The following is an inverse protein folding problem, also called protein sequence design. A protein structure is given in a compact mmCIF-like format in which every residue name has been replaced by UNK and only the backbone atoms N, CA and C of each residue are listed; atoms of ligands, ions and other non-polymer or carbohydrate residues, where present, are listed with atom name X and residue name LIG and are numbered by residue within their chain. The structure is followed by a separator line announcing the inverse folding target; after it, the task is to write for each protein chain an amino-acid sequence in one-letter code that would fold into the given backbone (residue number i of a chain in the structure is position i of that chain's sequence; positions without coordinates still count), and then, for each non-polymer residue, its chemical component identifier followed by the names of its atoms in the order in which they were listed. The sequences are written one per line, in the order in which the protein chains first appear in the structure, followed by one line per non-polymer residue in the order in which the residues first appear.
data_IF_445250066846
#
_entry.id   IF_445250066846
#
_cell.length_a   1.000
_cell.length_b   1.000
_cell.length_c   1.000
_cell.angle_alpha   90.00
_cell.angle_beta   90.00
_cell.angle_gamma   90.00
#
_symmetry.space_group_name_H-M   'P 1'
#
loop_
_entity.id
_entity.type
_entity.pdbx_description
1 polymer ?
#
# COMPACT_ATOMS: atom_id res chain seq x y z
N UNK A 1 -6.08 -0.39 -10.62
CA UNK A 1 -5.73 0.94 -11.36
C UNK A 1 -4.59 -0.05 -12.61
N UNK A 2 -5.21 0.09 -13.87
CA UNK A 2 -4.04 -0.87 -14.56
C UNK A 2 -2.73 -0.14 -14.89
N UNK A 3 -1.80 -0.69 -14.61
CA UNK A 3 -0.29 0.22 -14.71
C UNK A 3 -0.20 0.31 -15.97
N UNK A 4 -1.01 -0.78 -17.07
CA UNK A 4 -0.32 -1.07 -18.43
C UNK A 4 -0.79 0.35 -19.58
N UNK A 5 -2.60 0.62 -18.83
CA UNK A 5 -2.72 1.86 -19.60
C UNK A 5 -1.74 3.02 -19.50
N UNK A 6 -0.58 3.19 -18.28
CA UNK A 6 -0.21 4.08 -18.28
C UNK A 6 1.24 4.64 -19.34
N UNK A 7 1.53 3.21 -19.39
CA UNK A 7 2.50 2.53 -20.15
C UNK A 7 2.48 2.48 -21.58
N UNK A 8 1.41 2.92 -22.11
CA UNK A 8 1.23 2.64 -23.82
C UNK A 8 0.83 1.11 -23.93
N UNK A 9 0.56 0.52 -22.64
CA UNK A 9 -0.30 -0.75 -23.37
C UNK A 9 0.44 -1.77 -23.73
N UNK A 10 1.10 -1.99 -24.18
CA UNK A 10 2.66 -3.39 -23.89
C UNK A 10 2.63 -4.37 -22.84
N UNK A 11 3.18 -5.44 -23.45
CA UNK A 11 3.68 -6.13 -22.32
C UNK A 11 4.98 -5.63 -21.31
N UNK A 12 4.77 -5.09 -19.75
CA UNK A 12 5.50 -4.99 -18.88
C UNK A 12 6.81 -5.71 -19.26
N UNK A 13 8.29 -5.30 -19.13
CA UNK A 13 9.18 -6.19 -19.00
C UNK A 13 9.26 -6.26 -17.32
N UNK A 14 10.00 -7.23 -17.12
CA UNK A 14 10.58 -8.02 -15.56
C UNK A 14 11.08 -6.91 -14.48
N UNK A 15 11.67 -6.17 -15.47
CA UNK A 15 11.97 -4.96 -14.43
C UNK A 15 11.69 -3.65 -15.22
N UNK A 16 11.05 -2.96 -14.51
CA UNK A 16 10.63 -1.46 -14.65
C UNK A 16 10.71 -0.90 -13.05
N UNK A 17 11.10 0.12 -13.79
CA UNK A 17 11.02 1.70 -12.85
C UNK A 17 11.48 3.26 -13.19
N UNK A 18 10.63 3.45 -13.38
CA UNK A 18 9.99 4.71 -14.21
C UNK A 18 9.17 5.71 -13.49
N UNK A 19 9.41 6.80 -13.37
CA UNK A 19 8.25 8.15 -13.06
C UNK A 19 7.75 8.38 -13.79
N UNK A 20 6.53 8.70 -13.72
CA UNK A 20 5.56 9.27 -14.62
C UNK A 20 4.88 10.59 -13.83
N UNK A 21 4.59 11.37 -14.55
CA UNK A 21 4.02 12.79 -14.30
C UNK A 21 2.36 12.94 -14.65
N UNK A 22 1.25 13.34 -13.88
CA UNK A 22 0.55 13.36 -13.70
C UNK A 22 -0.33 14.69 -13.22
N UNK A 23 -1.29 15.54 -14.45
CA UNK A 23 -1.40 16.42 -14.39
C UNK A 23 -3.28 16.59 -13.41
N UNK A 24 -3.28 16.78 -12.26
CA UNK A 24 -4.54 16.77 -11.95
C UNK A 24 -5.15 17.78 -12.04
N UNK A 25 -6.35 17.93 -12.28
CA UNK A 25 -7.12 19.13 -12.27
C UNK A 25 -8.72 19.02 -12.13
N UNK A 26 -9.40 20.15 -11.88
CA UNK A 26 -11.09 20.17 -11.71
C UNK A 26 -11.82 20.64 -13.26
N UNK A 27 -10.97 20.94 -14.28
CA UNK A 27 -11.86 20.93 -15.64
C UNK A 27 -11.81 20.08 -16.38
N UNK A 28 -12.58 19.93 -17.35
CA UNK A 28 -12.60 19.10 -18.22
C UNK A 28 -12.53 19.59 -19.60
N UNK A 29 -11.82 20.71 -19.72
CA UNK A 29 -11.95 21.46 -21.17
C UNK A 29 -10.54 21.91 -21.35
N UNK A 30 -10.60 21.11 -21.91
CA UNK A 30 -9.12 20.97 -23.11
C UNK A 30 -8.50 22.41 -23.09
N UNK A 31 -9.56 23.51 -23.43
CA UNK A 31 -9.12 24.86 -24.31
C UNK A 31 -8.35 25.69 -22.92
N UNK A 32 -8.82 25.53 -21.70
CA UNK A 32 -8.69 25.89 -20.53
C UNK A 32 -7.17 25.17 -19.35
N UNK A 33 -6.77 24.07 -20.18
CA UNK A 33 -5.66 23.38 -19.70
C UNK A 33 -4.39 24.27 -19.90
N UNK A 34 -3.39 24.24 -19.08
CA UNK A 34 -2.18 25.31 -19.07
C UNK A 34 -1.12 25.07 -19.85
N UNK A 35 -1.14 23.07 -19.88
CA UNK A 35 -0.10 22.99 -20.84
C UNK A 35 -0.57 22.09 -21.60
N UNK A 36 -1.24 22.18 -22.89
CA UNK A 36 -2.01 21.71 -23.90
C UNK A 36 -0.78 20.47 -24.99
N UNK A 37 -0.30 20.75 -24.71
CA UNK A 37 1.20 19.61 -24.85
C UNK A 37 1.26 18.53 -24.14
N UNK A 38 1.39 18.62 -22.98
CA UNK A 38 1.07 17.33 -21.98
C UNK A 38 -0.70 16.93 -21.97
N UNK A 39 -1.65 16.55 -23.04
CA UNK A 39 -2.81 16.63 -22.64
C UNK A 39 -2.70 15.49 -22.31
N UNK A 40 -2.31 14.15 -22.72
CA UNK A 40 -2.18 12.82 -22.04
C UNK A 40 -1.84 12.47 -20.28
N UNK A 41 -1.51 13.43 -20.31
CA UNK A 41 -1.26 13.45 -18.96
C UNK A 41 -2.24 13.96 -17.62
N UNK A 42 -2.84 14.74 -17.94
CA UNK A 42 -4.12 15.53 -17.26
C UNK A 42 -5.10 14.10 -17.22
N UNK A 43 -5.60 14.57 -15.92
CA UNK A 43 -6.62 13.51 -14.99
C UNK A 43 -7.43 14.42 -14.22
N UNK A 44 -8.80 14.14 -14.50
CA UNK A 44 -9.83 14.90 -13.55
C UNK A 44 -10.31 14.69 -12.25
N UNK A 45 -10.36 14.95 -11.60
CA UNK A 45 -11.19 14.97 -10.46
C UNK A 45 -11.97 15.80 -10.14
N UNK A 46 -12.98 15.12 -9.82
CA UNK A 46 -14.48 14.98 -9.40
C UNK A 46 -14.56 16.00 -8.65
N UNK A 47 -15.75 17.16 -8.67
CA UNK A 47 -15.68 18.10 -7.52
C UNK A 47 -16.16 17.63 -6.65
N UNK A 48 -17.42 16.86 -6.00
CA UNK A 48 -17.50 15.64 -5.31
C UNK A 48 -16.03 14.69 -4.02
N UNK A 49 -15.24 15.02 -5.07
CA UNK A 49 -13.97 14.46 -4.12
C UNK A 49 -12.99 15.79 -3.33
N UNK A 50 -13.12 15.26 -2.14
CA UNK A 50 -11.50 15.73 -1.47
C UNK A 50 -10.41 15.69 -1.88
N UNK A 51 -9.99 16.89 -1.92
CA UNK A 51 -8.67 16.67 -2.62
C UNK A 51 -8.20 18.32 -2.22
N UNK A 52 -6.85 18.40 -1.35
CA UNK A 52 -6.35 19.61 -0.64
C UNK A 52 -5.66 20.33 -1.57
N UNK A 53 -4.89 19.35 -2.54
CA UNK A 53 -3.75 20.37 -3.10
C UNK A 53 -4.26 20.91 -4.52
N UNK A 54 -5.86 20.68 -4.77
CA UNK A 54 -6.74 21.93 -5.49
C UNK A 54 -7.23 22.94 -5.14
N UNK A 55 -7.21 24.40 -5.23
CA UNK A 55 -8.13 25.09 -4.70
C UNK A 55 -9.46 24.82 -5.41
N UNK A 56 -10.23 24.51 -4.46
CA UNK A 56 -12.13 24.36 -5.03
C UNK A 56 -12.59 25.61 -5.48
N UNK A 57 -12.19 27.04 -5.31
CA UNK A 57 -12.66 28.34 -5.67
C UNK A 57 -12.08 28.59 -7.30
N UNK A 58 -10.93 28.13 -7.60
CA UNK A 58 -10.13 27.95 -8.94
C UNK A 58 -10.42 27.00 -10.08
N UNK A 59 -10.97 26.49 -10.85
CA UNK A 59 -11.35 25.92 -11.35
C UNK A 59 -10.42 25.71 -12.63
N UNK A 60 -9.42 26.25 -12.86
CA UNK A 60 -8.18 26.36 -13.75
C UNK A 60 -7.04 25.77 -13.15
N UNK A 61 -6.76 25.68 -11.56
CA UNK A 61 -5.75 25.14 -10.57
C UNK A 61 -5.60 23.81 -11.29
N UNK A 62 -3.79 23.79 -11.10
CA UNK A 62 -3.58 22.33 -11.40
C UNK A 62 -2.32 21.85 -11.06
N UNK A 63 -2.51 20.43 -10.28
CA UNK A 63 -1.58 19.59 -9.47
C UNK A 63 -0.76 19.09 -10.30
N UNK A 64 0.98 18.98 -9.65
CA UNK A 64 1.59 17.77 -10.85
C UNK A 64 1.93 17.08 -9.54
N UNK A 65 1.75 15.87 -10.35
CA UNK A 65 1.54 14.51 -9.33
C UNK A 65 2.61 13.28 -9.96
N UNK A 66 4.20 13.38 -9.55
CA UNK A 66 4.68 12.91 -9.41
C UNK A 66 4.66 11.27 -9.03
N UNK A 67 4.32 10.58 -10.07
CA UNK A 67 4.48 8.80 -9.55
C UNK A 67 5.58 7.73 -9.68
N UNK A 68 6.04 7.02 -9.19
CA UNK A 68 7.10 6.49 -9.45
C UNK A 68 6.90 5.04 -9.30
N UNK A 69 6.59 4.14 -10.73
CA UNK A 69 6.38 3.03 -11.16
C UNK A 69 6.77 1.69 -10.85
N UNK A 70 7.30 0.45 -9.64
CA UNK A 70 8.33 -0.39 -9.49
C UNK A 70 7.85 -1.43 -9.88
N UNK A 71 7.99 -2.24 -10.73
CA UNK A 71 7.95 -3.64 -11.06
C UNK A 71 9.04 -4.43 -10.03
N UNK A 72 8.67 -5.20 -9.00
CA UNK A 72 9.37 -5.95 -8.21
C UNK A 72 8.57 -7.88 -8.30
N UNK A 73 9.51 -8.65 -8.61
CA UNK A 73 9.22 -9.95 -8.29
C UNK A 73 8.58 -10.48 -6.85
N UNK A 74 7.97 -10.31 -6.75
CA UNK A 74 7.35 -10.96 -4.41
C UNK A 74 7.73 -12.65 -4.56
N UNK A 75 7.59 -13.39 -5.25
CA UNK A 75 8.10 -14.56 -5.52
C UNK A 75 8.30 -15.38 -6.76
N UNK A 76 8.74 -16.28 -6.76
CA UNK A 76 9.19 -17.12 -8.13
C UNK A 76 8.48 -16.92 -9.15
N UNK A 77 8.84 -16.29 -10.22
CA UNK A 77 7.86 -15.72 -11.43
C UNK A 77 6.89 -15.04 -11.09
N UNK A 78 6.56 -14.14 -9.92
CA UNK A 78 5.42 -13.52 -9.77
C UNK A 78 5.85 -12.45 -9.19
N UNK A 79 5.02 -10.96 -10.47
CA UNK A 79 5.64 -9.64 -9.97
C UNK A 79 4.20 -8.90 -10.21
N UNK A 80 4.67 -7.88 -9.24
CA UNK A 80 3.84 -7.16 -8.53
C UNK A 80 4.41 -5.49 -9.03
N UNK A 81 3.44 -4.60 -9.48
CA UNK A 81 3.78 -3.50 -9.88
C UNK A 81 3.26 -2.36 -8.65
N UNK A 82 4.27 -2.14 -8.10
CA UNK A 82 4.24 -1.14 -6.85
C UNK A 82 4.01 0.62 -7.40
N UNK A 83 2.93 0.84 -6.91
CA UNK A 83 3.18 2.83 -7.33
C UNK A 83 3.39 3.23 -6.16
N UNK A 84 4.20 4.16 -6.20
CA UNK A 84 4.70 5.39 -4.99
C UNK A 84 5.12 6.78 -5.05
N UNK A 85 5.25 7.38 -4.07
CA UNK A 85 5.75 8.77 -4.20
C UNK A 85 6.99 9.26 -3.61
N UNK A 86 7.90 7.55 -3.36
CA UNK A 86 9.24 7.48 -2.98
C UNK A 86 9.95 8.26 -3.74
N UNK A 87 11.05 8.68 -3.82
CA UNK A 87 12.44 9.12 -4.82
C UNK A 87 13.28 7.83 -5.07
N UNK A 88 13.49 8.33 -6.08
CA UNK A 88 14.73 7.09 -6.80
C UNK A 88 16.01 7.56 -6.03
N UNK A 89 16.47 8.51 -5.85
CA UNK A 89 17.29 8.71 -5.16
C UNK A 89 17.66 8.52 -4.04
N UNK A 90 16.44 8.18 -2.95
CA UNK A 90 16.27 8.12 -1.36
C UNK A 90 16.06 6.40 -1.27
N UNK A 91 15.27 6.05 -2.49
CA UNK A 91 14.58 4.47 -2.11
C UNK A 91 15.19 3.82 -3.66
N UNK A 92 15.83 2.74 -2.93
CA UNK A 92 15.84 1.55 -4.20
C UNK A 92 15.08 0.97 -4.64
N UNK A 93 14.43 -0.10 -5.58
CA UNK A 93 14.04 -0.61 -5.64
C UNK A 93 13.66 -1.59 -4.79
N UNK A 94 14.88 -2.20 -4.86
CA UNK A 94 14.13 -3.13 -3.31
C UNK A 94 14.14 -2.62 -2.12
N UNK A 95 14.17 -1.65 -1.33
CA UNK A 95 14.02 -1.16 -0.41
C UNK A 95 11.97 -0.75 -0.39
N UNK A 96 11.79 -0.73 -1.74
CA UNK A 96 10.74 -0.63 -2.26
C UNK A 96 9.81 -1.90 -2.19
N UNK A 97 10.59 -2.95 -2.83
CA UNK A 97 10.20 -4.55 -2.57
C UNK A 97 10.18 -5.21 -0.56
N UNK A 98 10.82 -4.38 0.44
CA UNK A 98 10.95 -4.92 1.48
C UNK A 98 9.76 -3.99 2.03
N UNK A 99 9.56 -2.82 1.88
CA UNK A 99 8.45 -1.71 2.25
C UNK A 99 7.27 -2.68 1.99
N UNK A 100 7.30 -3.27 0.90
CA UNK A 100 5.89 -4.00 0.36
C UNK A 100 5.26 -5.40 0.67
N UNK A 101 6.32 -6.00 1.24
CA UNK A 101 6.55 -6.98 2.38
C UNK A 101 6.40 -7.01 3.72
N UNK A 102 6.96 -5.62 4.61
CA UNK A 102 6.31 -5.15 5.45
C UNK A 102 4.64 -5.10 5.52
N UNK A 103 4.15 -4.48 4.30
CA UNK A 103 2.45 -4.24 4.66
C UNK A 103 1.87 -5.76 4.72
N UNK A 104 2.68 -6.91 4.00
CA UNK A 104 1.76 -8.26 3.99
C UNK A 104 1.80 -9.10 5.69
N UNK A 105 3.06 -8.44 6.32
CA UNK A 105 2.81 -8.55 7.91
C UNK A 105 1.57 -8.50 8.80
N UNK A 106 1.41 -7.03 8.02
CA UNK A 106 -0.19 -6.33 8.64
C UNK A 106 -1.20 -7.24 8.33
N UNK A 107 -1.70 -7.26 6.85
CA UNK A 107 -2.49 -8.17 6.68
C UNK A 107 -2.57 -9.12 7.27
N UNK A 108 -1.01 -10.12 7.76
CA UNK A 108 -1.45 -11.32 8.48
C UNK A 108 -1.89 -11.24 9.46
N UNK A 109 -1.29 -10.24 10.50
CA UNK A 109 -1.70 -10.09 12.04
C UNK A 109 -2.93 -9.46 12.12
N UNK A 110 -3.53 -8.64 11.08
CA UNK A 110 -4.94 -8.72 11.01
C UNK A 110 -5.81 -10.28 11.26
N UNK A 111 -5.70 -10.76 10.17
CA UNK A 111 -6.36 -12.18 10.03
C UNK A 111 -5.78 -13.13 11.33
N UNK A 112 -4.85 -12.79 11.84
CA UNK A 112 -4.46 -13.62 13.10
C UNK A 112 -5.03 -13.23 14.14
N UNK A 113 -4.95 -12.05 14.22
CA UNK A 113 -6.11 -10.93 15.60
C UNK A 113 -8.02 -11.52 15.44
N UNK A 114 -7.88 -11.53 13.98
CA UNK A 114 -9.43 -11.57 13.60
C UNK A 114 -9.89 -13.46 14.11
N UNK A 115 -8.62 -13.86 13.46
CA UNK A 115 -9.62 -15.11 12.94
C UNK A 115 -8.75 -16.56 15.08
N UNK A 116 -7.75 -15.72 14.92
CA UNK A 116 -7.05 -16.77 15.95
C UNK A 116 -7.30 -16.12 17.68
N UNK A 117 -7.37 -15.02 17.81
CA UNK A 117 -7.47 -14.40 18.58
C UNK A 117 -8.90 -14.00 18.87
N UNK A 118 -10.03 -14.26 17.68
CA UNK A 118 -11.21 -13.52 18.00
C UNK A 118 -11.80 -12.69 18.15
N UNK A 119 -10.95 -11.36 17.77
CA UNK A 119 -11.14 -9.97 17.54
C UNK A 119 -12.41 -9.90 17.36
N UNK A 120 -13.43 -10.46 16.25
CA UNK A 120 -14.89 -10.46 16.08
C UNK A 120 -15.61 -10.22 17.03
N UNK A 121 -15.33 -11.92 17.83
CA UNK A 121 -16.25 -12.51 18.61
C UNK A 121 -16.34 -11.51 20.23
N UNK A 122 -17.15 -10.37 19.93
CA UNK A 122 -17.50 -9.64 21.10
C UNK A 122 -18.66 -10.17 21.88
N UNK A 123 -18.63 -10.15 23.30
CA UNK A 123 -19.24 -11.09 24.21
C UNK A 123 -20.51 -9.41 25.06
N UNK A 124 -19.79 -8.52 24.94
CA UNK A 124 -20.72 -7.05 25.40
C UNK A 124 -21.55 -6.83 24.20
N UNK A 125 -22.32 -5.76 24.91
CA UNK A 125 -23.63 -5.21 23.55
C UNK A 125 -23.29 -4.03 24.16
N UNK A 126 -22.51 -3.11 25.31
CA UNK A 126 -22.61 -1.77 25.57
C UNK A 126 -20.76 -1.12 24.78
N UNK A 127 -21.10 0.08 24.10
CA UNK A 127 -19.93 0.37 23.34
C UNK A 127 -18.30 0.68 24.33
N UNK A 128 -18.53 0.77 25.06
CA UNK A 128 -17.68 1.09 26.29
C UNK A 128 -17.16 -0.36 26.61
N UNK A 129 -17.84 -1.13 27.33
CA UNK A 129 -17.29 -2.94 27.31
C UNK A 129 -16.51 -3.40 25.97
N UNK A 130 -17.32 -3.67 24.88
CA UNK A 130 -16.93 -3.60 23.36
C UNK A 130 -15.54 -3.10 23.23
N UNK A 131 -15.08 -1.74 23.43
CA UNK A 131 -13.92 -1.26 23.48
C UNK A 131 -12.49 -1.68 24.60
N UNK A 132 -13.25 -1.79 25.77
CA UNK A 132 -12.55 -3.15 26.68
C UNK A 132 -11.88 -4.43 26.39
N UNK A 133 -12.87 -4.88 25.62
CA UNK A 133 -12.48 -6.47 25.36
C UNK A 133 -11.96 -6.23 24.17
N UNK A 134 -11.91 -5.72 23.10
CA UNK A 134 -10.96 -5.09 22.28
C UNK A 134 -9.44 -4.75 22.23
N UNK A 135 -9.64 -3.95 23.63
CA UNK A 135 -8.32 -3.37 24.02
C UNK A 135 -7.03 -4.64 24.73
N UNK A 136 -8.36 -5.64 25.59
CA UNK A 136 -7.65 -6.57 25.78
C UNK A 136 -7.06 -8.12 24.87
N UNK A 137 -7.76 -8.08 24.13
CA UNK A 137 -7.69 -8.85 22.77
C UNK A 137 -6.22 -7.86 22.17
N UNK A 138 -6.27 -7.08 21.98
CA UNK A 138 -4.98 -6.39 21.51
C UNK A 138 -3.78 -6.71 22.21
N UNK A 139 -4.01 -6.03 23.54
CA UNK A 139 -2.95 -6.47 24.52
C UNK A 139 -2.51 -7.89 24.30
N UNK A 140 -3.55 -8.87 24.94
CA UNK A 140 -2.99 -10.28 24.54
C UNK A 140 -2.02 -10.49 23.28
N UNK A 141 -2.67 -10.54 22.37
CA UNK A 141 -1.69 -10.07 20.63
C UNK A 141 -0.71 -9.49 20.49
N UNK A 142 -0.37 -8.29 21.20
CA UNK A 142 1.05 -7.84 21.14
C UNK A 142 2.13 -8.88 22.13
N UNK A 143 1.44 -9.29 23.08
CA UNK A 143 2.10 -9.78 24.63
C UNK A 143 2.31 -11.08 23.57
N UNK A 144 1.71 -11.91 23.21
CA UNK A 144 1.81 -13.37 22.52
C UNK A 144 3.27 -12.99 21.45
N UNK A 145 2.96 -11.51 20.44
CA UNK A 145 3.82 -11.68 19.32
C UNK A 145 5.30 -11.67 19.84
N UNK A 146 5.27 -10.34 21.15
CA UNK A 146 6.91 -10.38 21.66
C UNK A 146 8.00 -11.55 22.31
N UNK A 147 6.57 -12.03 23.30
CA UNK A 147 6.87 -13.98 23.34
C UNK A 147 7.62 -15.05 22.18
N UNK A 148 6.71 -14.71 21.07
CA UNK A 148 7.15 -15.22 20.15
C UNK A 148 8.62 -14.64 19.26
N UNK A 149 8.77 -13.74 19.45
CA UNK A 149 9.83 -12.98 18.70
C UNK A 149 11.38 -13.39 19.57
N UNK A 150 10.96 -14.02 20.90
CA UNK A 150 12.04 -14.10 21.92
C UNK A 150 12.25 -15.80 22.28
N UNK A 151 11.39 -16.45 21.87
CA UNK A 151 11.39 -17.85 21.51
C UNK A 151 12.41 -18.65 21.07
N UNK A 152 13.39 -19.18 21.14
CA UNK A 152 14.95 -19.87 19.81
C UNK A 152 13.71 -20.96 19.33
N UNK A 153 13.15 -21.14 18.04
CA UNK A 153 12.89 -21.83 17.28
C UNK A 153 14.31 -22.97 17.23
N UNK A 154 14.30 -24.09 17.72
CA UNK A 154 14.94 -25.20 17.24
C UNK A 154 14.95 -25.76 16.15
N UNK A 155 15.99 -25.83 15.14
CA UNK A 155 15.18 -25.96 13.78
C UNK A 155 14.85 -27.61 13.15
N UNK A 156 14.69 -28.08 14.32
CA UNK A 156 13.91 -29.45 14.37
C UNK A 156 12.62 -29.56 13.94
N UNK A 157 11.55 -28.76 13.81
CA UNK A 157 10.29 -28.91 13.83
C UNK A 157 9.74 -28.10 12.79
N UNK A 158 10.30 -28.07 11.42
CA UNK A 158 10.19 -27.17 10.09
C UNK A 158 8.97 -28.15 9.73
N UNK A 159 8.31 -28.58 9.97
CA UNK A 159 7.24 -29.18 8.82
C UNK A 159 6.13 -29.42 9.47
N UNK A 160 6.05 -27.97 10.35
CA UNK A 160 4.68 -27.51 10.55
C UNK A 160 4.87 -25.92 10.88
N UNK A 161 4.12 -25.21 10.13
CA UNK A 161 3.78 -24.07 9.62
C UNK A 161 4.98 -22.66 8.92
N UNK A 162 4.77 -22.09 8.27
CA UNK A 162 5.22 -21.59 6.92
C UNK A 162 5.17 -19.99 7.81
N UNK A 163 5.36 -19.79 8.99
CA UNK A 163 5.20 -18.80 9.31
C UNK A 163 5.99 -17.75 10.26
N UNK A 164 7.26 -18.65 10.23
CA UNK A 164 8.82 -17.89 10.73
C UNK A 164 9.80 -17.60 9.65
N UNK A 165 9.49 -17.28 8.50
CA UNK A 165 10.51 -17.03 7.97
C UNK A 165 10.45 -15.39 7.37
N UNK A 166 10.16 -14.52 8.26
CA UNK A 166 9.62 -13.25 8.16
C UNK A 166 10.80 -12.55 9.11
N UNK A 167 11.56 -13.08 10.38
CA UNK A 167 12.11 -12.40 10.73
C UNK A 167 13.67 -12.87 11.11
N UNK A 168 14.39 -13.58 9.55
CA UNK A 168 15.81 -13.84 9.68
C UNK A 168 16.47 -13.45 8.46
N UNK A 169 15.90 -12.28 8.32
CA UNK A 169 17.37 -11.76 7.77
C UNK A 169 17.40 -10.29 7.60
#
# INVERSE_FOLDING_TARGET
MNVQRFLGGGTLPDKLDTTIELILTRTQSKKKHKHPEKESQYRYIGKNIAFDYLNPADISDEYLLKLRIVRVEVSDGVFENIITTLSEEDFTPDDIKYCYNLRWGIETSFRDLKHTIGATNLHSKKTEYVAFELWSKLILYNFCSIIILHVPVKAGIANMSTKSTFLSQ
#
